data_IF_168176666056
#
_entry.id   IF_168176666056
#
_cell.length_a   1.000
_cell.length_b   1.000
_cell.length_c   1.000
_cell.angle_alpha   90.00
_cell.angle_beta   90.00
_cell.angle_gamma   90.00
#
_symmetry.space_group_name_H-M   'P 1'
#
loop_
_entity.id
_entity.type
_entity.pdbx_description
1 polymer ?
#
# COMPACT_ATOMS: atom_id res chain seq x y z
N UNK A 1 -19.79 1.00 -3.45
CA UNK A 1 -19.15 -0.68 -4.16
C UNK A 1 -18.14 -1.24 -3.26
N UNK A 2 -17.56 -0.14 -2.54
CA UNK A 2 -15.69 -1.03 -1.69
C UNK A 2 -16.26 -1.62 -0.40
N UNK A 3 -17.78 -1.66 -0.11
CA UNK A 3 -17.90 -2.91 0.85
C UNK A 3 -18.48 -3.73 0.90
N UNK A 4 -18.49 -4.28 -0.42
CA UNK A 4 -18.24 -6.00 -0.41
C UNK A 4 -17.21 -6.56 -0.33
N UNK A 5 -16.21 -5.86 -1.66
CA UNK A 5 -15.07 -6.18 -1.65
C UNK A 5 -14.27 -6.42 -0.25
N UNK A 6 -14.31 -5.43 0.78
CA UNK A 6 -13.64 -5.15 1.83
C UNK A 6 -13.88 -6.74 2.65
N UNK A 7 -15.67 -6.69 2.45
CA UNK A 7 -16.10 -8.26 3.09
C UNK A 7 -15.34 -9.53 2.97
N UNK A 8 -15.61 -9.80 1.54
CA UNK A 8 -15.06 -10.22 1.07
C UNK A 8 -13.46 -10.78 1.58
N UNK A 9 -12.57 -9.93 1.34
CA UNK A 9 -11.27 -9.92 2.10
C UNK A 9 -10.85 -9.91 2.66
N UNK A 10 -11.68 -9.56 3.65
CA UNK A 10 -11.80 -10.03 5.29
C UNK A 10 -12.79 -11.34 5.67
N UNK A 11 -13.19 -12.00 4.83
CA UNK A 11 -13.37 -13.45 4.71
C UNK A 11 -12.04 -14.45 4.51
N UNK A 12 -11.20 -13.49 3.58
CA UNK A 12 -9.91 -14.70 3.24
C UNK A 12 -10.74 -15.11 1.29
N UNK A 13 -11.77 -14.41 1.00
CA UNK A 13 -12.80 -14.50 0.09
C UNK A 13 -13.14 -16.20 -0.39
N UNK A 14 -13.42 -16.45 1.10
CA UNK A 14 -14.19 -17.78 1.06
C UNK A 14 -15.74 -17.90 0.56
N UNK A 15 -15.82 -17.58 -0.52
CA UNK A 15 -17.26 -17.80 -0.93
C UNK A 15 -17.85 -19.06 -1.24
N UNK A 16 -19.30 -19.10 -1.32
CA UNK A 16 -19.88 -20.66 -2.07
C UNK A 16 -21.27 -19.88 -2.70
N UNK A 17 -21.48 -20.10 -3.77
CA UNK A 17 -22.79 -20.16 -4.38
C UNK A 17 -24.05 -20.90 -4.09
N UNK A 18 -24.72 -20.63 -3.89
CA UNK A 18 -26.09 -21.70 -3.86
C UNK A 18 -27.28 -21.12 -4.37
N UNK A 19 -27.57 -21.88 -5.30
CA UNK A 19 -29.51 -21.98 -6.02
C UNK A 19 -30.12 -22.82 -5.42
N UNK A 20 -30.96 -21.94 -4.05
CA UNK A 20 -31.96 -22.76 -3.51
C UNK A 20 -33.36 -22.89 -4.19
N UNK A 21 -33.62 -22.53 -5.57
CA UNK A 21 -35.02 -23.29 -5.99
C UNK A 21 -34.25 -24.68 -6.84
N UNK A 22 -33.07 -24.88 -7.05
CA UNK A 22 -32.91 -25.85 -8.08
C UNK A 22 -33.76 -27.19 -7.34
N UNK A 23 -34.42 -27.59 -8.51
CA UNK A 23 -34.99 -28.94 -7.77
C UNK A 23 -34.25 -30.27 -8.41
N UNK A 24 -33.06 -30.17 -8.97
CA UNK A 24 -32.13 -31.04 -9.74
C UNK A 24 -30.95 -31.60 -8.38
N UNK A 25 -31.40 -33.13 -8.38
CA UNK A 25 -30.70 -33.51 -7.12
C UNK A 25 -28.98 -33.25 -7.15
N UNK A 26 -28.64 -33.52 -8.21
CA UNK A 26 -27.20 -33.56 -8.72
C UNK A 26 -26.91 -32.18 -8.62
N UNK A 27 -26.96 -31.20 -8.86
CA UNK A 27 -27.07 -29.89 -8.80
C UNK A 27 -26.86 -29.25 -7.45
N UNK A 28 -27.92 -29.77 -6.47
CA UNK A 28 -27.84 -29.75 -4.72
C UNK A 28 -26.70 -30.69 -4.83
N UNK A 29 -26.54 -31.66 -4.70
CA UNK A 29 -25.12 -32.19 -4.15
C UNK A 29 -23.56 -32.03 -4.63
N UNK A 30 -24.06 -31.03 -6.26
CA UNK A 30 -22.47 -30.52 -6.11
C UNK A 30 -22.40 -29.34 -5.22
N UNK A 31 -23.40 -28.58 -4.82
CA UNK A 31 -23.61 -27.21 -4.00
C UNK A 31 -23.26 -27.47 -2.99
N UNK A 32 -23.58 -28.96 -2.38
CA UNK A 32 -23.39 -29.14 -0.84
C UNK A 32 -21.63 -29.74 -1.09
N UNK A 33 -21.27 -30.13 -1.76
CA UNK A 33 -19.93 -30.83 -1.86
C UNK A 33 -19.15 -29.49 -1.59
N UNK A 34 -19.76 -28.37 -2.37
CA UNK A 34 -18.63 -27.48 -2.29
C UNK A 34 -18.46 -26.69 -1.21
N UNK A 35 -19.63 -26.17 -0.24
CA UNK A 35 -19.82 -25.78 0.94
C UNK A 35 -18.77 -26.86 2.44
N UNK A 36 -18.86 -27.92 1.94
CA UNK A 36 -18.11 -29.08 3.01
C UNK A 36 -16.65 -28.73 2.49
N UNK A 37 -15.96 -28.90 1.14
CA UNK A 37 -14.94 -28.75 0.89
C UNK A 37 -14.42 -26.89 1.56
N UNK A 38 -15.41 -26.03 1.73
CA UNK A 38 -15.35 -24.70 2.33
C UNK A 38 -14.75 -25.05 3.66
N UNK A 39 -15.58 -25.61 3.82
CA UNK A 39 -15.45 -26.06 5.45
C UNK A 39 -14.67 -26.30 6.14
N UNK A 40 -14.02 -27.35 5.40
CA UNK A 40 -12.58 -28.70 5.80
C UNK A 40 -11.94 -27.58 5.37
N UNK A 41 -11.42 -27.08 4.68
CA UNK A 41 -10.23 -25.62 4.75
C UNK A 41 -10.38 -24.64 5.76
N UNK A 42 -11.40 -24.22 6.02
CA UNK A 42 -11.70 -23.44 7.43
C UNK A 42 -11.35 -24.07 8.74
N UNK A 43 -11.90 -25.30 8.80
CA UNK A 43 -11.16 -26.55 10.35
C UNK A 43 -9.65 -26.38 9.46
N UNK A 44 -9.30 -26.97 8.94
CA UNK A 44 -7.50 -26.82 8.03
C UNK A 44 -6.89 -25.84 8.82
N UNK A 45 -7.49 -24.94 8.21
CA UNK A 45 -6.76 -23.14 8.51
C UNK A 45 -6.81 -22.49 10.00
N UNK A 46 -7.70 -23.55 11.20
CA UNK A 46 -7.85 -23.09 12.30
C UNK A 46 -7.45 -23.98 13.16
N UNK A 47 -6.39 -25.34 12.50
CA UNK A 47 -6.27 -26.25 13.14
C UNK A 47 -6.49 -27.22 14.00
N UNK A 48 -8.13 -27.36 13.55
CA UNK A 48 -9.21 -28.16 13.95
C UNK A 48 -10.19 -27.46 15.30
N UNK A 49 -9.65 -25.97 15.67
CA UNK A 49 -10.16 -25.06 16.48
C UNK A 49 -11.33 -24.75 16.53
N UNK A 50 -12.27 -25.30 17.21
CA UNK A 50 -13.75 -24.20 16.82
C UNK A 50 -13.50 -22.62 16.91
N UNK A 51 -14.21 -21.72 16.97
CA UNK A 51 -14.65 -20.40 16.89
C UNK A 51 -14.53 -19.76 18.43
N UNK A 52 -13.95 -19.63 18.97
CA UNK A 52 -13.74 -19.85 20.64
C UNK A 52 -13.61 -17.88 20.91
N UNK A 53 -14.58 -17.06 21.59
CA UNK A 53 -14.61 -15.97 22.26
C UNK A 53 -14.91 -16.19 23.08
N UNK A 54 -13.98 -15.28 24.58
CA UNK A 54 -14.17 -15.70 26.20
C UNK A 54 -15.69 -15.97 26.49
N UNK A 55 -16.78 -15.45 26.21
CA UNK A 55 -17.93 -15.81 26.23
C UNK A 55 -18.77 -17.40 25.84
N UNK A 56 -17.74 -17.74 24.71
CA UNK A 56 -18.10 -19.18 23.93
C UNK A 56 -17.40 -20.19 25.05
N UNK A 57 -15.80 -19.47 25.23
CA UNK A 57 -14.85 -20.39 26.36
C UNK A 57 -15.75 -20.78 27.36
N UNK A 58 -16.13 -19.72 27.74
CA UNK A 58 -16.86 -19.52 29.10
C UNK A 58 -17.63 -20.49 29.56
N UNK A 59 -18.99 -20.54 28.04
CA UNK A 59 -19.97 -21.43 28.56
C UNK A 59 -19.43 -22.83 28.14
N UNK A 60 -18.45 -23.58 27.59
CA UNK A 60 -17.94 -24.70 27.51
C UNK A 60 -17.33 -25.15 28.74
N UNK A 61 -16.41 -24.22 29.30
CA UNK A 61 -15.77 -24.34 31.00
C UNK A 61 -17.43 -24.54 31.57
N UNK A 62 -17.95 -24.05 32.15
CA UNK A 62 -18.92 -23.73 32.84
C UNK A 62 -19.90 -25.74 32.39
N UNK A 63 -20.16 -25.98 31.44
CA UNK A 63 -20.95 -27.33 31.06
C UNK A 63 -19.68 -28.05 31.45
N UNK A 64 -18.70 -28.76 31.06
CA UNK A 64 -17.56 -29.52 31.24
C UNK A 64 -17.37 -29.65 33.01
N UNK A 65 -17.65 -28.71 33.58
CA UNK A 65 -17.47 -28.47 34.94
C UNK A 65 -18.74 -29.13 35.99
N UNK A 66 -20.25 -28.77 35.13
CA UNK A 66 -21.20 -29.41 35.57
C UNK A 66 -21.58 -30.82 35.58
N UNK A 67 -20.93 -31.46 34.26
CA UNK A 67 -20.49 -32.91 34.06
C UNK A 67 -19.84 -33.68 34.83
N UNK A 68 -19.29 -33.15 35.46
CA UNK A 68 -17.87 -33.59 36.64
C UNK A 68 -18.48 -33.47 38.01
N UNK A 69 -19.50 -32.69 38.02
CA UNK A 69 -19.94 -32.63 39.75
C UNK A 69 -21.58 -32.44 39.83
N UNK A 70 -22.20 -33.83 40.08
CA UNK A 70 -23.25 -33.88 40.01
C UNK A 70 -23.98 -33.36 41.91
N UNK A 71 -23.07 -32.57 42.21
CA UNK A 71 -23.78 -32.11 44.07
C UNK A 71 -23.81 -31.20 44.24
N UNK A 72 -23.81 -30.65 45.19
CA UNK A 72 -24.90 -28.93 44.89
C UNK A 72 -23.75 -27.59 45.33
N UNK A 73 -23.60 -27.04 44.45
CA UNK A 73 -22.69 -25.84 44.24
C UNK A 73 -23.75 -24.95 45.20
N UNK A 74 -23.02 -24.37 46.47
CA UNK A 74 -24.03 -23.29 46.77
C UNK A 74 -23.92 -21.63 45.91
N UNK A 75 -25.30 -21.35 45.81
CA UNK A 75 -24.98 -20.37 45.09
C UNK A 75 -23.79 -19.26 44.92
N UNK A 76 -23.69 -19.04 46.38
CA UNK A 76 -21.90 -17.85 46.22
C UNK A 76 -20.90 -18.40 45.81
N UNK A 77 -20.84 -19.91 45.49
CA UNK A 77 -19.74 -20.67 45.14
C UNK A 77 -19.73 -20.29 43.18
N UNK A 78 -20.98 -20.41 42.99
CA UNK A 78 -21.26 -20.41 41.41
C UNK A 78 -21.06 -18.81 41.27
N UNK A 79 -21.51 -17.85 41.93
CA UNK A 79 -21.13 -16.36 42.06
C UNK A 79 -19.34 -15.97 41.68
N UNK A 80 -18.92 -16.92 42.59
CA UNK A 80 -17.16 -16.20 42.80
C UNK A 80 -16.58 -16.50 41.07
N UNK A 81 -17.45 -18.07 40.62
CA UNK A 81 -16.26 -18.94 39.79
C UNK A 81 -16.88 -17.82 38.48
N UNK A 82 -18.30 -17.31 38.46
CA UNK A 82 -18.52 -16.22 37.30
C UNK A 82 -17.91 -15.35 37.38
N UNK A 83 -17.59 -15.11 38.17
CA UNK A 83 -16.25 -13.37 38.62
C UNK A 83 -15.16 -13.78 37.98
N UNK A 84 -14.51 -14.57 38.92
CA UNK A 84 -13.36 -15.50 38.28
C UNK A 84 -13.02 -15.24 36.84
N UNK A 85 -14.12 -15.58 36.52
CA UNK A 85 -14.34 -15.78 34.47
C UNK A 85 -14.40 -14.39 33.72
N UNK A 86 -15.51 -13.33 34.67
CA UNK A 86 -15.39 -12.26 33.88
C UNK A 86 -14.19 -11.83 34.16
N UNK A 87 -13.48 -11.38 35.17
CA UNK A 87 -11.98 -10.94 35.19
C UNK A 87 -10.91 -11.31 34.32
N UNK A 88 -10.93 -12.37 34.28
CA UNK A 88 -10.28 -13.12 32.94
C UNK A 88 -10.33 -12.87 31.88
N UNK A 89 -11.39 -12.96 31.51
CA UNK A 89 -12.12 -12.37 29.80
C UNK A 89 -11.86 -11.04 29.54
N UNK A 90 -12.33 -9.73 30.98
CA UNK A 90 -11.55 -8.61 30.57
C UNK A 90 -10.34 -8.25 30.87
N UNK A 91 -9.32 -9.33 31.49
CA UNK A 91 -8.03 -9.13 31.45
C UNK A 91 -7.63 -9.12 29.99
N UNK A 92 -7.67 -10.64 29.26
CA UNK A 92 -7.55 -10.86 27.73
C UNK A 92 -8.41 -9.83 26.93
N UNK A 93 -9.32 -9.40 27.39
CA UNK A 93 -10.05 -8.29 26.36
C UNK A 93 -8.84 -7.31 26.32
N UNK A 94 -8.61 -6.26 27.43
CA UNK A 94 -7.36 -5.32 27.94
C UNK A 94 -6.16 -5.41 27.13
N UNK A 95 -5.55 -6.45 27.46
CA UNK A 95 -4.37 -7.36 26.85
C UNK A 95 -4.75 -6.78 25.45
N UNK A 96 -5.05 -7.43 24.39
CA UNK A 96 -5.62 -7.42 23.35
C UNK A 96 -5.93 -5.70 22.70
N UNK A 97 -6.43 -5.23 23.66
CA UNK A 97 -6.86 -3.93 23.06
C UNK A 97 -5.55 -2.79 23.38
N UNK A 98 -5.09 -3.41 24.43
CA UNK A 98 -3.12 -3.02 24.45
C UNK A 98 -2.65 -3.27 23.56
N UNK A 99 -2.16 -4.54 23.26
CA UNK A 99 -1.24 -5.00 22.13
C UNK A 99 -1.43 -4.46 20.32
N UNK A 100 -2.52 -4.53 20.30
CA UNK A 100 -3.25 -4.49 18.72
C UNK A 100 -2.57 -3.04 18.10
N UNK A 101 -3.12 -1.71 19.06
CA UNK A 101 -2.46 -0.25 18.85
C UNK A 101 -1.24 -0.24 19.16
N UNK A 102 -0.77 -0.95 20.03
CA UNK A 102 0.79 -1.01 20.23
C UNK A 102 1.65 -1.33 18.68
N UNK A 103 1.30 -2.88 18.35
CA UNK A 103 1.79 -3.34 17.22
C UNK A 103 1.79 -2.57 15.92
N UNK A 104 0.16 -1.57 15.74
CA UNK A 104 0.12 -0.87 14.47
C UNK A 104 0.81 0.51 14.53
N UNK A 105 0.77 0.99 15.58
CA UNK A 105 1.45 2.31 16.12
C UNK A 105 3.50 1.59 15.70
N UNK A 106 4.10 0.66 16.04
CA UNK A 106 5.44 0.51 15.56
C UNK A 106 5.50 0.17 13.90
N UNK A 107 4.81 -0.52 13.36
CA UNK A 107 4.43 -0.75 11.76
C UNK A 107 4.22 0.82 11.12
N UNK A 108 3.43 1.52 12.10
CA UNK A 108 3.40 3.14 10.98
C UNK A 108 4.83 3.88 11.52
N UNK A 109 5.71 3.36 12.48
CA UNK A 109 6.47 4.36 12.57
C UNK A 109 8.30 3.86 11.77
N UNK A 110 8.03 2.72 11.33
CA UNK A 110 8.84 1.69 10.72
C UNK A 110 8.83 2.47 9.21
N UNK A 111 7.41 2.23 8.79
CA UNK A 111 7.33 2.80 7.41
C UNK A 111 7.29 4.11 7.02
N UNK A 112 7.14 5.19 8.52
CA UNK A 112 7.37 6.28 8.56
C UNK A 112 9.06 6.81 7.98
N UNK A 113 9.72 5.57 9.08
CA UNK A 113 11.32 5.96 8.35
C UNK A 113 11.65 5.66 7.17
N UNK A 114 11.23 4.38 6.81
CA UNK A 114 11.49 3.88 5.05
C UNK A 114 10.98 5.21 4.52
N UNK A 115 9.67 5.97 4.62
CA UNK A 115 9.60 7.15 3.44
C UNK A 115 10.28 8.29 3.50
N UNK A 116 10.45 8.85 5.00
CA UNK A 116 12.01 9.45 5.49
C UNK A 116 12.96 9.42 4.61
N UNK A 117 13.54 8.16 4.71
CA UNK A 117 14.83 7.86 3.98
C UNK A 117 14.44 7.84 2.44
N UNK A 118 13.36 7.06 1.82
CA UNK A 118 13.06 7.39 0.22
C UNK A 118 13.27 8.49 0.01
N UNK A 119 12.80 9.25 0.54
CA UNK A 119 12.51 10.70 0.53
C UNK A 119 13.45 11.60 0.32
N UNK A 120 14.43 11.67 1.04
CA UNK A 120 15.51 12.41 1.22
C UNK A 120 16.99 11.70 -0.19
N UNK A 121 17.07 10.36 -0.29
CA UNK A 121 17.59 10.15 -1.50
C UNK A 121 16.85 10.52 -2.80
N UNK A 122 15.77 10.55 -2.99
CA UNK A 122 14.99 11.24 -4.11
C UNK A 122 15.42 12.60 -4.12
N UNK A 123 15.74 13.54 -3.34
CA UNK A 123 15.94 14.91 -3.13
C UNK A 123 17.49 15.12 -3.47
N UNK A 124 17.91 14.32 -2.87
CA UNK A 124 19.53 14.32 -3.21
C UNK A 124 19.82 14.36 -4.62
N UNK A 125 19.21 13.20 -5.47
CA UNK A 125 19.12 12.99 -6.86
C UNK A 125 18.67 13.81 -7.58
N UNK A 126 17.62 14.61 -7.43
CA UNK A 126 16.75 15.40 -7.96
C UNK A 126 18.08 17.14 -8.17
N UNK A 127 18.57 17.12 -6.61
CA UNK A 127 19.40 18.07 -6.69
C UNK A 127 20.99 18.01 -7.51
N UNK A 128 21.10 16.77 -7.66
CA UNK A 128 22.54 16.05 -8.45
C UNK A 128 21.91 16.44 -9.51
N UNK A 129 20.36 16.09 -10.57
CA UNK A 129 20.34 16.51 -11.78
C UNK A 129 20.24 17.81 -12.21
N UNK A 130 19.66 19.16 -10.80
CA UNK A 130 19.71 20.46 -11.22
C UNK A 130 20.82 21.16 -11.32
N UNK A 131 21.78 20.68 -10.54
CA UNK A 131 23.25 21.30 -10.81
C UNK A 131 24.07 20.69 -12.30
N UNK A 132 24.10 19.57 -12.51
CA UNK A 132 24.22 19.06 -13.72
C UNK A 132 24.05 20.04 -14.90
N UNK A 133 21.95 20.12 -14.87
CA UNK A 133 21.51 21.04 -16.28
C UNK A 133 21.61 22.80 -16.09
N UNK A 134 22.09 22.73 -14.61
CA UNK A 134 22.72 24.37 -14.49
C UNK A 134 23.81 24.90 -15.38
N UNK A 135 24.62 23.57 -14.69
CA UNK A 135 26.27 23.91 -15.38
C UNK A 135 26.30 23.21 -17.02
N UNK A 136 25.59 22.85 -17.46
CA UNK A 136 25.05 22.48 -18.75
C UNK A 136 24.75 23.43 -19.39
N UNK A 137 23.90 24.53 -19.10
CA UNK A 137 22.98 25.15 -19.36
C UNK A 137 24.12 26.68 -19.49
N UNK A 138 24.75 26.96 -18.63
CA UNK A 138 25.50 27.82 -18.50
C UNK A 138 26.84 27.78 -19.73
N UNK A 139 27.38 26.82 -20.09
CA UNK A 139 28.66 26.00 -21.11
C UNK A 139 27.54 26.76 -22.19
N UNK A 140 26.41 26.26 -22.65
CA UNK A 140 25.68 26.43 -23.80
C UNK A 140 25.58 28.25 -24.00
N UNK A 141 24.82 28.41 -22.69
CA UNK A 141 24.96 29.91 -22.89
C UNK A 141 26.50 31.11 -23.38
N UNK A 142 27.37 30.09 -22.90
CA UNK A 142 29.23 30.70 -22.99
C UNK A 142 29.25 30.31 -24.66
N UNK A 143 28.68 29.53 -25.02
CA UNK A 143 29.44 29.08 -26.47
C UNK A 143 28.08 29.97 -27.20
N UNK A 144 27.05 29.88 -27.12
CA UNK A 144 26.24 31.09 -27.46
C UNK A 144 26.34 32.12 -27.79
N UNK A 145 27.07 32.59 -27.26
CA UNK A 145 27.67 34.19 -26.62
C UNK A 145 29.07 34.36 -27.68
N UNK A 146 29.55 33.41 -27.58
CA UNK A 146 30.97 33.69 -28.16
C UNK A 146 30.32 33.46 -30.13
N UNK A 147 29.63 32.37 -30.61
CA UNK A 147 28.90 32.15 -32.15
C UNK A 147 28.85 33.80 -32.25
N UNK A 148 27.70 34.50 -31.61
CA UNK A 148 26.98 35.38 -31.53
C UNK A 148 28.26 36.53 -32.16
N UNK A 149 29.27 36.64 -30.81
CA UNK A 149 29.92 37.50 -31.78
C UNK A 149 30.81 37.42 -32.58
N UNK A 150 30.80 35.97 -32.63
CA UNK A 150 32.09 35.79 -34.27
C UNK A 150 30.72 35.93 -35.62
N UNK A 151 29.67 35.65 -35.60
CA UNK A 151 29.03 36.03 -36.51
C UNK A 151 28.70 37.33 -36.46
N UNK A 152 28.51 37.82 -35.59
CA UNK A 152 28.35 39.55 -36.13
C UNK A 152 29.51 40.11 -36.61
N UNK A 153 30.83 39.18 -35.73
CA UNK A 153 31.82 40.11 -37.06
C UNK A 153 32.09 39.44 -38.08
N UNK A 154 31.55 38.29 -38.55
CA UNK A 154 31.89 37.88 -40.01
C UNK A 154 30.32 38.85 -40.86
N UNK A 155 29.80 39.01 -40.37
CA UNK A 155 28.57 40.23 -40.73
C UNK A 155 29.26 41.44 -41.09
N UNK A 156 29.81 41.73 -40.00
CA UNK A 156 30.81 43.29 -40.71
C UNK A 156 31.63 42.80 -41.83
N UNK A 157 32.29 42.05 -41.38
CA UNK A 157 33.03 41.60 -42.82
C UNK A 157 32.68 41.72 -43.89
N UNK A 158 31.50 41.08 -44.10
CA UNK A 158 30.72 40.46 -45.34
C UNK A 158 30.27 42.13 -45.67
N UNK A 159 29.77 42.91 -44.94
CA UNK A 159 29.63 43.89 -45.48
C UNK A 159 30.65 45.17 -46.05
N UNK A 160 31.70 45.06 -45.06
CA UNK A 160 32.35 45.80 -45.64
C UNK A 160 33.22 45.50 -47.40
N UNK A 161 33.21 43.77 -47.55
CA UNK A 161 33.61 43.56 -48.76
C UNK A 161 32.63 43.71 -49.92
N UNK A 162 31.48 43.44 -49.60
CA UNK A 162 30.29 43.82 -50.46
C UNK A 162 30.43 45.63 -50.80
N UNK A 163 30.98 46.52 -49.92
CA UNK A 163 30.80 47.68 -50.44
C UNK A 163 32.01 47.68 -51.36
N UNK A 164 33.39 47.19 -51.06
CA UNK A 164 34.56 46.85 -51.89
C UNK A 164 33.95 46.20 -53.66
N UNK A 165 33.32 45.39 -53.62
CA UNK A 165 33.25 45.00 -54.79
C UNK A 165 31.95 46.14 -55.33
N UNK A 166 30.96 46.30 -54.91
CA UNK A 166 30.59 47.74 -55.79
C UNK A 166 31.13 48.71 -56.42
N UNK A 167 32.06 48.94 -55.19
CA UNK A 167 33.12 50.30 -55.69
C UNK A 167 33.93 49.66 -57.39
N UNK A 168 34.50 48.37 -57.61
CA UNK A 168 35.35 47.71 -58.45
C UNK A 168 34.33 47.61 -59.51
N UNK A 169 33.04 47.12 -59.33
CA UNK A 169 31.85 46.76 -60.44
C UNK A 169 31.99 48.41 -60.81
N UNK A 170 31.56 49.28 -60.18
CA UNK A 170 31.34 50.69 -61.19
C UNK A 170 33.09 51.69 -61.63
N UNK A 171 34.22 50.90 -61.46
CA UNK A 171 35.31 51.36 -61.68
C UNK A 171 35.34 50.64 -63.07
N UNK A 172 34.72 49.39 -63.27
CA UNK A 172 35.24 48.58 -64.28
C UNK A 172 34.05 49.33 -65.84
N UNK A 173 32.51 49.24 -64.97
CA UNK A 173 31.50 50.06 -65.92
C UNK A 173 32.10 51.69 -66.28
N UNK A 174 33.31 52.71 -66.00
CA UNK A 174 33.24 53.72 -65.96
C UNK A 174 34.81 53.39 -67.48
N UNK A 175 34.83 52.44 -67.60
CA UNK A 175 36.72 52.12 -68.19
C UNK A 175 36.31 51.56 -69.73
N UNK A 176 34.40 51.09 -69.67
CA UNK A 176 34.18 50.31 -70.87
C UNK A 176 33.53 51.55 -72.15
#
# INVERSE_FOLDING_TARGET
MLYFQDMLNLCKNRVVLFDNKTSNKKYRLAQLRKLLDAVDFVISSNHGKPFSNCTHAHSQKMQSRREISAEDYSTEQRFKLKKEMYDECVAQVVKMVEENPSSTVTRFEKLLLEEHKARLESDNRAAEVILKSEEETRKVKEMLQKINKESENAQKEMEKVKKKVRTLEKIHENKK
#
